data_IF_945451709404
#
_entry.id   IF_945451709404
#
_cell.length_a   1.000
_cell.length_b   1.000
_cell.length_c   1.000
_cell.angle_alpha   90.00
_cell.angle_beta   90.00
_cell.angle_gamma   90.00
#
_symmetry.space_group_name_H-M   'P 1'
#
loop_
_entity.id
_entity.type
_entity.pdbx_description
1 polymer ?
#
# COMPACT_ATOMS: atom_id res chain seq x y z
N UNK A 1 8.34 -6.61 7.23
CA UNK A 1 7.45 -8.17 7.30
C UNK A 1 6.26 -8.14 8.53
N UNK A 2 6.73 -8.46 9.19
CA UNK A 2 6.16 -9.58 10.79
C UNK A 2 5.51 -8.04 10.77
N UNK A 3 5.66 -6.78 10.98
CA UNK A 3 4.92 -5.53 11.82
C UNK A 3 3.70 -5.97 10.84
N UNK A 4 3.57 -5.50 9.34
CA UNK A 4 2.46 -5.77 8.45
C UNK A 4 1.91 -7.29 8.84
N UNK A 5 2.03 -8.11 8.94
CA UNK A 5 1.63 -9.57 9.07
C UNK A 5 0.83 -9.49 10.51
N UNK A 6 1.65 -9.29 11.49
CA UNK A 6 0.71 -8.89 12.90
C UNK A 6 -0.66 -7.83 12.47
N UNK A 7 -0.46 -6.30 11.78
CA UNK A 7 -1.14 -5.19 11.77
C UNK A 7 -2.69 -6.22 10.84
N UNK A 8 -2.44 -6.48 10.02
CA UNK A 8 -3.49 -7.74 9.19
C UNK A 8 -3.87 -8.62 9.94
N UNK A 9 -3.41 -9.41 10.86
CA UNK A 9 -3.77 -10.31 11.72
C UNK A 9 -4.91 -9.67 12.57
N UNK A 10 -4.80 -8.61 13.16
CA UNK A 10 -5.26 -7.70 14.39
C UNK A 10 -6.81 -7.06 13.54
N UNK A 11 -6.56 -6.90 12.17
CA UNK A 11 -7.70 -6.21 11.53
C UNK A 11 -8.64 -7.19 11.01
N UNK A 12 -8.03 -8.22 9.98
CA UNK A 12 -8.76 -9.30 9.87
C UNK A 12 -9.23 -10.15 10.91
N UNK A 13 -9.22 -10.05 12.63
CA UNK A 13 -9.83 -10.88 13.48
C UNK A 13 -11.31 -10.05 13.91
N UNK A 14 -11.17 -8.97 13.16
CA UNK A 14 -12.46 -7.89 13.47
C UNK A 14 -13.44 -7.62 12.06
N UNK A 15 -12.97 -7.97 11.14
CA UNK A 15 -13.43 -7.73 9.76
C UNK A 15 -12.89 -8.64 8.63
N UNK A 16 -14.20 -8.58 7.80
CA UNK A 16 -13.83 -9.70 6.85
C UNK A 16 -12.85 -9.16 5.62
N UNK A 17 -12.78 -8.21 5.41
CA UNK A 17 -11.98 -7.57 4.56
C UNK A 17 -10.94 -6.15 5.17
N UNK A 18 -10.25 -5.89 4.31
CA UNK A 18 -9.61 -4.84 4.39
C UNK A 18 -9.67 -3.11 3.54
N UNK A 19 -9.67 -2.47 4.59
CA UNK A 19 -9.41 -1.26 3.91
C UNK A 19 -8.38 -0.42 4.39
N UNK A 20 -7.24 0.19 2.94
CA UNK A 20 -6.05 0.36 3.19
C UNK A 20 -5.76 1.75 3.21
N UNK A 21 -5.07 2.38 4.00
CA UNK A 21 -4.84 3.96 4.29
C UNK A 21 -3.85 4.07 3.85
N UNK A 22 -3.64 4.95 2.66
CA UNK A 22 -2.04 4.58 2.37
C UNK A 22 -1.46 6.76 2.91
N UNK A 23 -1.34 6.91 4.10
CA UNK A 23 -0.30 8.50 4.32
C UNK A 23 1.12 8.80 3.42
N UNK A 24 0.96 9.70 2.51
CA UNK A 24 2.21 9.67 1.99
C UNK A 24 3.49 10.08 2.86
N UNK A 25 3.19 10.33 3.89
CA UNK A 25 4.42 11.11 4.45
C UNK A 25 5.21 9.41 5.39
N UNK A 26 4.37 8.69 5.49
CA UNK A 26 5.28 7.75 5.60
C UNK A 26 6.54 7.47 5.05
N UNK A 27 6.49 7.80 3.83
CA UNK A 27 7.98 7.73 2.93
C UNK A 27 9.05 9.03 3.52
N UNK A 28 10.09 8.51 3.59
CA UNK A 28 11.55 9.73 4.14
C UNK A 28 11.25 10.97 3.02
N UNK A 29 11.06 11.96 3.27
CA UNK A 29 11.10 13.34 2.64
C UNK A 29 12.04 13.36 1.34
N UNK A 30 13.10 12.74 1.23
CA UNK A 30 13.76 12.50 0.23
C UNK A 30 13.57 11.46 -0.91
N UNK A 31 12.26 11.09 -0.54
CA UNK A 31 10.81 10.25 -1.44
C UNK A 31 9.60 10.71 -1.47
N UNK A 32 9.12 11.79 -0.20
CA UNK A 32 7.81 12.81 -0.18
C UNK A 32 7.76 13.92 0.01
N UNK A 33 8.52 14.41 -0.45
CA UNK A 33 8.49 16.48 0.03
C UNK A 33 7.43 16.74 0.45
N UNK A 34 6.77 16.49 -0.90
CA UNK A 34 5.01 17.29 -0.87
C UNK A 34 4.07 16.85 0.00
N UNK A 35 4.08 16.89 1.23
CA UNK A 35 3.32 16.87 2.59
C UNK A 35 3.30 17.86 3.68
N UNK A 36 2.02 17.57 4.23
CA UNK A 36 2.51 18.82 5.18
C UNK A 36 2.97 18.61 6.49
N UNK A 37 3.63 17.39 6.78
CA UNK A 37 4.70 17.03 8.03
C UNK A 37 5.66 16.40 7.06
N UNK A 38 6.33 16.69 6.84
CA UNK A 38 7.55 15.55 6.17
C UNK A 38 8.64 15.20 7.79
N UNK A 39 8.44 13.60 7.78
CA UNK A 39 8.81 13.29 8.82
C UNK A 39 10.51 12.22 8.57
N UNK A 40 11.62 12.85 8.74
CA UNK A 40 12.80 11.80 8.13
C UNK A 40 12.59 10.56 8.82
N UNK A 41 13.57 9.48 8.37
CA UNK A 41 13.45 8.12 8.66
C UNK A 41 12.41 7.26 8.59
N UNK A 42 11.67 8.02 7.48
CA UNK A 42 9.92 6.72 6.67
C UNK A 42 11.14 5.79 6.00
N UNK A 43 10.01 5.21 5.45
CA UNK A 43 10.54 3.69 4.47
C UNK A 43 10.60 4.16 2.89
N UNK A 44 10.90 3.72 2.30
CA UNK A 44 11.56 3.92 1.04
C UNK A 44 10.21 3.48 -0.09
N UNK A 45 10.12 4.51 -1.36
CA UNK A 45 8.96 4.47 -1.64
C UNK A 45 9.03 2.65 -2.73
N UNK A 46 10.30 2.60 -2.59
CA UNK A 46 10.59 0.98 -3.84
C UNK A 46 9.37 -0.24 -2.16
N UNK A 47 9.89 -0.02 -1.31
CA UNK A 47 9.53 -1.01 0.02
C UNK A 47 7.86 -0.34 0.15
N UNK A 48 7.50 0.56 -0.15
CA UNK A 48 6.09 0.78 -0.12
C UNK A 48 5.15 0.66 -1.00
N UNK A 49 5.64 0.63 -2.45
CA UNK A 49 5.18 0.62 -3.35
C UNK A 49 5.07 -1.09 -3.32
N UNK A 50 5.91 -2.37 -3.13
CA UNK A 50 5.89 -3.45 -2.85
C UNK A 50 4.86 -3.96 -1.90
N UNK A 51 5.06 -3.48 -0.96
CA UNK A 51 4.23 -2.99 0.28
C UNK A 51 2.65 -3.70 -0.08
N UNK A 52 2.23 -2.13 -0.80
CA UNK A 52 0.66 -2.09 -0.95
C UNK A 52 0.22 -2.85 -2.01
N UNK A 53 1.24 -3.22 -3.13
CA UNK A 53 0.52 -4.05 -4.13
C UNK A 53 0.61 -5.46 -3.45
N UNK A 54 1.23 -6.20 -2.41
CA UNK A 54 1.56 -7.52 -1.72
C UNK A 54 0.35 -7.91 -1.35
N UNK A 55 -0.26 -6.49 0.13
CA UNK A 55 -1.30 -6.34 0.38
C UNK A 55 -2.45 -6.68 -0.34
N UNK A 56 -2.67 -5.85 -1.28
CA UNK A 56 -4.03 -5.87 -2.39
C UNK A 56 -4.15 -7.53 -3.23
N UNK A 57 -2.90 -7.60 -3.33
CA UNK A 57 -3.21 -8.92 -3.92
C UNK A 57 -2.98 -10.40 -3.37
N UNK A 58 -2.64 -10.31 -1.95
CA UNK A 58 -3.27 -11.44 -0.71
C UNK A 58 -4.45 -11.16 -0.27
N UNK A 59 -5.14 -10.58 0.46
CA UNK A 59 -6.28 -10.08 0.84
C UNK A 59 -7.41 -9.37 0.04
N UNK A 60 -8.78 -9.63 0.39
CA UNK A 60 -10.04 -9.25 -0.19
C UNK A 60 -9.70 -7.78 0.28
N UNK A 61 -9.42 -6.73 -0.20
CA UNK A 61 -9.14 -5.20 0.08
C UNK A 61 -10.90 -4.84 -0.55
N UNK A 62 -11.24 -3.88 0.66
CA UNK A 62 -12.74 -3.21 0.09
C UNK A 62 -12.43 -1.88 -0.82
N UNK A 63 -11.20 -1.21 -0.31
CA UNK A 63 -11.24 0.24 -0.75
C UNK A 63 -9.58 0.68 -0.23
N UNK A 64 -9.01 1.47 -1.20
CA UNK A 64 -7.53 2.24 -1.05
C UNK A 64 -7.68 3.56 -1.19
N UNK A 65 -7.35 4.59 -0.35
CA UNK A 65 -7.17 5.81 -0.15
C UNK A 65 -5.70 6.14 -0.09
N UNK A 66 -5.14 6.62 -0.63
CA UNK A 66 -3.78 7.83 -0.73
C UNK A 66 -4.07 9.56 -0.19
N UNK A 67 -3.52 10.15 0.86
CA UNK A 67 -3.83 11.05 1.59
C UNK A 67 -2.34 11.75 1.87
N UNK A 68 -2.85 13.38 2.15
CA UNK A 68 -1.39 14.10 3.14
C UNK A 68 -1.02 14.19 1.68
N UNK A 69 -1.23 14.06 0.28
CA UNK A 69 -0.38 14.60 -1.35
C UNK A 69 -0.88 16.06 -1.22
N UNK A 70 0.16 16.97 -1.04
CA UNK A 70 0.39 18.17 -1.34
C UNK A 70 1.02 18.75 -2.68
N UNK A 71 0.59 18.78 -3.77
CA UNK A 71 1.42 19.20 -4.99
C UNK A 71 1.71 20.38 -4.69
N UNK A 72 1.48 21.65 -3.86
CA UNK A 72 1.71 23.04 -3.93
C UNK A 72 3.57 22.70 -2.90
N UNK A 73 3.66 21.67 -2.69
CA UNK A 73 5.15 21.80 -1.69
C UNK A 73 6.29 20.34 -2.49
N UNK A 74 5.40 19.82 -3.74
CA UNK A 74 6.36 18.64 -4.35
C UNK A 74 7.06 19.23 -5.30
N UNK A 75 8.12 19.69 -5.73
CA UNK A 75 9.07 20.60 -6.18
C UNK A 75 9.16 20.13 -7.65
N UNK A 76 9.51 18.52 -7.66
CA UNK A 76 10.54 17.77 -8.64
C UNK A 76 8.81 16.80 -8.81
N UNK A 77 7.67 16.81 -8.31
CA UNK A 77 6.83 15.40 -8.61
C UNK A 77 7.17 14.37 -7.97
N UNK A 78 8.32 14.77 -7.01
CA UNK A 78 8.42 13.24 -6.52
C UNK A 78 6.62 12.48 -5.64
N UNK A 79 6.48 13.15 -4.96
CA UNK A 79 5.64 12.84 -4.01
C UNK A 79 4.09 12.65 -4.96
N UNK A 80 3.58 13.00 -5.71
CA UNK A 80 2.38 12.97 -6.92
C UNK A 80 2.99 11.67 -7.79
N UNK A 81 4.09 11.23 -8.12
CA UNK A 81 4.66 10.04 -8.40
C UNK A 81 4.70 9.05 -7.64
N UNK A 82 5.16 8.78 -6.75
CA UNK A 82 5.15 8.40 -5.57
C UNK A 82 3.30 7.57 -5.31
N UNK A 83 2.39 8.69 -4.93
CA UNK A 83 0.70 8.73 -4.39
C UNK A 83 0.27 7.99 -6.16
N UNK A 84 0.49 8.43 -7.20
CA UNK A 84 0.08 7.88 -8.02
C UNK A 84 0.27 6.27 -8.68
N UNK A 85 1.74 5.78 -8.24
CA UNK A 85 2.44 4.20 -8.26
C UNK A 85 1.73 3.50 -7.08
N UNK A 86 1.70 4.30 -6.03
CA UNK A 86 0.43 3.37 -4.61
C UNK A 86 -0.58 3.23 -4.97
N UNK A 87 -1.62 4.01 -6.14
CA UNK A 87 -2.67 3.62 -6.54
C UNK A 87 -2.56 2.66 -7.73
N UNK A 88 -1.71 2.87 -8.17
CA UNK A 88 -1.49 1.89 -9.75
C UNK A 88 -0.96 -0.01 -9.05
N UNK A 89 -0.45 0.30 -7.85
CA UNK A 89 0.09 -1.03 -7.56
C UNK A 89 -0.76 -1.69 -6.43
N UNK A 90 -1.96 -0.83 -5.62
CA UNK A 90 -3.26 -1.44 -5.40
C UNK A 90 -4.01 -1.83 -6.38
N UNK A 91 -3.96 -1.09 -7.32
CA UNK A 91 -5.10 -1.71 -8.62
C UNK A 91 -4.67 -3.12 -9.37
N UNK A 92 -3.27 -2.90 -9.45
CA UNK A 92 -2.23 -4.30 -9.92
C UNK A 92 -2.86 -5.36 -8.63
N UNK A 93 -2.32 -5.01 -7.72
CA UNK A 93 -2.16 -6.24 -6.93
C UNK A 93 -4.25 -6.56 -6.82
N UNK A 94 -4.95 -6.00 -6.73
CA UNK A 94 -6.70 -6.39 -6.74
C UNK A 94 -7.25 -7.13 -8.04
N UNK A 95 -6.47 -6.34 -8.96
CA UNK A 95 -6.45 -7.03 -10.64
C UNK A 95 -6.03 -8.47 -10.72
N UNK A 96 -4.64 -8.80 -9.99
CA UNK A 96 -4.24 -9.82 -9.96
C UNK A 96 -5.22 -10.96 -9.28
N UNK A 97 -5.48 -10.83 -8.24
CA UNK A 97 -6.03 -11.63 -6.99
C UNK A 97 -7.68 -11.84 -7.74
N UNK A 98 -8.27 -10.86 -8.36
CA UNK A 98 -9.39 -11.30 -9.26
C UNK A 98 -8.96 -12.50 -10.36
N UNK A 99 -8.57 -11.71 -11.09
CA UNK A 99 -7.68 -12.93 -12.25
C UNK A 99 -7.26 -14.04 -11.63
N UNK A 100 -6.74 -14.60 -10.57
CA UNK A 100 -6.12 -16.21 -10.29
C UNK A 100 -7.57 -16.63 -9.43
N UNK A 101 -8.34 -15.79 -8.44
CA UNK A 101 -9.43 -16.26 -8.09
C UNK A 101 -10.91 -16.90 -8.78
N UNK A 102 -10.89 -16.28 -10.39
CA UNK A 102 -11.52 -16.56 -11.29
C UNK A 102 -10.95 -17.55 -12.41
N UNK A 103 -9.69 -17.95 -11.93
CA UNK A 103 -9.06 -18.98 -12.75
C UNK A 103 -8.67 -20.16 -11.70
N UNK A 104 -9.74 -20.13 -10.87
CA UNK A 104 -9.75 -21.33 -10.09
C UNK A 104 -8.35 -21.55 -9.16
N UNK A 105 -7.38 -20.93 -9.32
CA UNK A 105 -5.99 -20.82 -8.64
C UNK A 105 -6.76 -20.51 -7.35
N UNK A 106 -5.70 -21.39 -6.38
CA UNK A 106 -5.73 -21.05 -4.72
C UNK A 106 -5.47 -19.64 -4.52
N UNK A 107 -5.70 -18.62 -3.98
CA UNK A 107 -5.12 -17.33 -4.07
C UNK A 107 -4.19 -17.34 -3.66
N UNK A 108 -3.00 -16.87 -3.51
CA UNK A 108 -2.05 -16.44 -3.25
C UNK A 108 -1.76 -17.34 -1.92
N UNK A 109 -0.27 -18.07 -1.97
CA UNK A 109 -0.73 -18.14 -0.25
C UNK A 109 -0.03 -16.93 0.47
N UNK A 110 -0.78 -16.76 1.68
CA UNK A 110 0.00 -15.78 2.18
C UNK A 110 1.35 -15.64 3.05
N UNK A 111 1.93 -15.11 2.38
CA UNK A 111 3.55 -14.57 2.27
C UNK A 111 3.86 -14.34 3.89
N UNK A 112 2.79 -14.38 4.85
CA UNK A 112 2.59 -14.73 6.37
C UNK A 112 2.29 -16.32 7.18
N UNK A 113 1.82 -16.79 6.13
CA UNK A 113 1.73 -18.40 6.61
C UNK A 113 3.68 -18.77 6.67
N UNK A 114 4.30 -18.32 7.39
CA UNK A 114 5.49 -19.59 7.75
C UNK A 114 5.23 -17.85 9.10
#
# INVERSE_FOLDING_TARGET
KEVMRRAVSEALAKADKLYVSVDIDVLDPAHAPGTGTPEPGGITSADLLRMVRQLCYEHDVAGVDVVEVAPAYDHAELTVNAAHRVVFEALAGMAARRRDAANGKPGPPSPLAD
#
